data_IF_249900588205
#
_entry.id   IF_249900588205
#
_cell.length_a   1.000
_cell.length_b   1.000
_cell.length_c   1.000
_cell.angle_alpha   90.00
_cell.angle_beta   90.00
_cell.angle_gamma   90.00
#
_symmetry.space_group_name_H-M   'P 1'
#
loop_
_entity.id
_entity.type
_entity.pdbx_description
1 polymer ?
#
# COMPACT_ATOMS: atom_id res chain seq x y z
N UNK A 1 -4.02 -3.40 -5.14
CA UNK A 1 -4.36 -3.84 -3.38
C UNK A 1 -4.11 -5.33 -3.66
N UNK A 2 -4.90 -6.58 -4.34
CA UNK A 2 -4.57 -7.74 -4.22
C UNK A 2 -3.02 -8.07 -4.66
N UNK A 3 -2.38 -7.33 -5.90
CA UNK A 3 -0.92 -7.18 -6.64
C UNK A 3 -0.18 -6.56 -5.09
N UNK A 4 -0.17 -5.94 -4.16
CA UNK A 4 0.50 -5.30 -3.19
C UNK A 4 0.41 -6.45 -1.82
N UNK A 5 -0.82 -7.27 -1.49
CA UNK A 5 -0.68 -8.20 -0.92
C UNK A 5 0.03 -9.18 -1.01
N UNK A 6 -0.07 -9.50 -2.60
CA UNK A 6 0.61 -10.83 -3.16
C UNK A 6 2.18 -10.44 -2.65
N UNK A 7 2.44 -9.71 -2.90
CA UNK A 7 4.14 -9.19 -2.78
C UNK A 7 4.66 -9.04 -1.29
N UNK A 8 3.72 -8.93 -0.48
CA UNK A 8 3.86 -8.69 0.89
C UNK A 8 2.86 -9.51 1.44
N UNK A 9 3.42 -10.89 1.70
CA UNK A 9 2.27 -11.89 2.16
C UNK A 9 2.73 -12.33 3.79
N UNK A 10 3.84 -11.74 4.38
CA UNK A 10 4.24 -11.82 5.41
C UNK A 10 3.33 -11.34 6.63
N UNK A 11 2.37 -11.36 7.39
CA UNK A 11 1.87 -10.47 8.44
C UNK A 11 0.81 -10.01 7.85
N UNK A 12 -0.23 -10.08 6.75
CA UNK A 12 -1.12 -9.56 5.70
C UNK A 12 -1.71 -9.20 6.56
N UNK A 13 -2.84 -10.75 7.34
CA UNK A 13 -3.89 -10.17 8.00
C UNK A 13 -4.00 -9.56 9.18
N UNK A 14 -2.79 -9.08 9.67
CA UNK A 14 -2.61 -8.33 11.26
C UNK A 14 -2.86 -6.66 10.31
N UNK A 15 -3.59 -6.13 9.39
CA UNK A 15 -3.37 -5.10 8.65
C UNK A 15 -4.43 -4.73 7.80
N UNK A 16 -5.14 -3.60 7.85
CA UNK A 16 -6.86 -3.24 7.31
C UNK A 16 -6.26 -3.04 6.33
N UNK A 17 -7.26 -3.10 5.21
CA UNK A 17 -7.34 -2.79 4.07
C UNK A 17 -8.47 -1.78 3.05
N UNK A 18 -7.92 -1.16 2.60
CA UNK A 18 -9.17 0.08 2.14
C UNK A 18 -8.71 0.41 0.91
N UNK A 19 -9.73 0.02 -0.26
CA UNK A 19 -9.48 0.36 -2.25
C UNK A 19 -10.59 1.62 -1.77
N UNK A 20 -9.40 2.60 -2.26
CA UNK A 20 -10.30 3.70 -3.03
C UNK A 20 -11.02 4.15 -3.63
N UNK A 21 -11.31 3.42 -5.06
CA UNK A 21 -11.78 3.36 -5.97
C UNK A 21 -12.10 4.81 -6.66
N UNK A 22 -11.12 5.85 -6.44
CA UNK A 22 -11.41 6.87 -7.22
C UNK A 22 -12.15 7.87 -6.28
N UNK A 23 -12.36 7.61 -4.73
CA UNK A 23 -13.27 8.79 -4.19
C UNK A 23 -12.11 9.23 -3.38
N UNK A 24 -11.28 9.22 -3.64
CA UNK A 24 -10.10 9.65 -2.77
C UNK A 24 -9.97 9.18 -1.21
N UNK A 25 -9.61 10.42 0.05
CA UNK A 25 -9.73 10.17 1.48
C UNK A 25 -11.32 9.64 2.05
N UNK A 26 -11.88 10.01 1.19
CA UNK A 26 -13.37 10.05 2.17
C UNK A 26 -13.74 8.06 2.76
N UNK A 27 -13.24 7.15 1.89
CA UNK A 27 -13.13 5.77 2.75
C UNK A 27 -12.81 5.43 3.65
N UNK A 28 -11.56 6.10 3.45
CA UNK A 28 -10.02 6.12 4.93
C UNK A 28 -10.58 6.79 6.07
N UNK A 29 -11.41 8.20 6.05
CA UNK A 29 -11.80 8.79 7.10
C UNK A 29 -13.33 8.11 7.89
N UNK A 30 -14.10 7.70 6.66
CA UNK A 30 -15.10 6.96 7.19
C UNK A 30 -14.82 5.73 8.25
N UNK A 31 -13.56 4.69 7.67
CA UNK A 31 -12.89 3.99 8.61
C UNK A 31 -12.39 4.39 10.12
N UNK A 32 -11.61 5.98 9.97
CA UNK A 32 -11.38 5.98 10.93
C UNK A 32 -12.79 6.43 11.97
N UNK A 33 -13.41 7.11 11.49
CA UNK A 33 -14.48 7.29 12.35
C UNK A 33 -15.26 6.18 13.07
N UNK A 34 -14.64 4.43 12.08
CA UNK A 34 -15.77 3.77 13.43
C UNK A 34 -14.12 2.91 13.41
N UNK A 35 -13.30 3.52 13.46
CA UNK A 35 -11.70 2.48 14.23
C UNK A 35 -10.78 3.86 14.51
N UNK A 36 -11.43 4.52 15.89
CA UNK A 36 -10.75 5.35 16.30
C UNK A 36 -9.14 5.53 16.87
N UNK A 37 -8.95 4.16 17.49
CA UNK A 37 -7.58 3.54 18.10
C UNK A 37 -6.79 3.18 16.39
N UNK A 38 -6.70 3.69 15.72
CA UNK A 38 -5.71 3.32 14.31
C UNK A 38 -5.14 4.38 13.89
N UNK A 39 -3.85 4.22 14.36
CA UNK A 39 -2.75 5.30 14.42
C UNK A 39 -1.85 5.03 13.28
N UNK A 40 -2.06 3.94 12.36
CA UNK A 40 -1.16 4.39 11.13
C UNK A 40 -1.78 4.41 9.93
N UNK A 41 -1.71 4.78 8.70
CA UNK A 41 -2.07 5.07 7.36
C UNK A 41 -0.65 4.42 6.26
N UNK A 42 -0.82 3.28 5.91
CA UNK A 42 0.44 3.38 4.34
C UNK A 42 -0.38 3.39 3.15
N UNK A 43 -0.31 4.94 2.46
CA UNK A 43 -1.09 4.92 1.30
C UNK A 43 -0.11 4.45 0.21
N UNK A 44 -0.59 3.47 -0.12
CA UNK A 44 -0.45 2.38 -1.96
C UNK A 44 -1.16 2.74 -3.00
N UNK A 45 -0.55 4.05 -3.44
CA UNK A 45 -0.94 3.98 -5.02
C UNK A 45 -0.12 4.13 -6.36
N UNK A 46 -0.64 4.65 -7.01
CA UNK A 46 0.24 3.85 -8.43
C UNK A 46 1.25 5.17 -8.72
N UNK A 47 2.84 4.41 -9.11
CA UNK A 47 3.76 5.19 -9.55
C UNK A 47 3.79 6.01 -10.65
N UNK A 48 3.12 6.82 -10.34
CA UNK A 48 2.32 7.72 -11.42
C UNK A 48 2.55 9.75 -10.79
N UNK A 49 2.63 10.61 -11.89
CA UNK A 49 2.00 11.53 -11.51
C UNK A 49 0.83 11.94 -10.50
N UNK A 50 -0.55 11.26 -11.12
CA UNK A 50 -1.68 11.14 -10.60
C UNK A 50 -2.04 10.72 -9.47
N UNK A 51 -0.90 9.54 -9.53
CA UNK A 51 -0.74 8.71 -7.87
C UNK A 51 -0.38 9.89 -6.58
N UNK A 52 1.14 10.07 -7.38
CA UNK A 52 2.05 11.27 -6.25
C UNK A 52 1.17 12.27 -5.96
N UNK A 53 0.83 12.78 -7.01
CA UNK A 53 -0.57 13.98 -6.39
C UNK A 53 -1.50 13.46 -5.43
N UNK A 54 -2.43 12.37 -5.53
CA UNK A 54 -3.17 12.17 -4.67
C UNK A 54 -2.99 11.57 -3.43
N UNK A 55 -1.49 11.05 -3.10
CA UNK A 55 -0.93 10.35 -2.38
C UNK A 55 -0.82 11.88 -1.59
N UNK A 56 -0.63 12.47 -2.00
CA UNK A 56 0.19 14.52 -1.28
C UNK A 56 -1.26 14.66 -0.93
N UNK A 57 -2.50 15.15 -1.39
CA UNK A 57 -3.40 15.45 -1.35
C UNK A 57 -4.39 14.72 0.01
N UNK A 58 -4.28 13.46 0.09
CA UNK A 58 -4.90 12.37 0.51
C UNK A 58 -4.35 12.39 1.96
N UNK A 59 -3.22 12.84 2.23
CA UNK A 59 -1.87 12.44 3.31
C UNK A 59 -2.50 14.07 4.22
N UNK A 60 -2.30 15.06 3.50
CA UNK A 60 -2.76 16.46 3.94
C UNK A 60 -4.21 16.57 4.55
N UNK A 61 -5.21 15.97 3.83
CA UNK A 61 -6.50 15.69 4.61
C UNK A 61 -6.50 15.22 6.07
N UNK A 62 -5.96 13.69 5.48
CA UNK A 62 -5.59 12.99 6.90
C UNK A 62 -5.26 13.55 8.16
N UNK A 63 -3.50 13.99 8.07
CA UNK A 63 -2.74 15.14 8.93
C UNK A 63 -3.72 16.21 9.19
N UNK A 64 -4.48 16.75 8.90
CA UNK A 64 -5.49 18.07 9.05
C UNK A 64 -6.63 17.99 9.92
N UNK A 65 -6.84 16.79 10.07
CA UNK A 65 -8.37 15.96 10.94
C UNK A 65 -7.73 14.76 11.66
N UNK A 66 -7.05 13.90 11.64
CA UNK A 66 -6.85 12.93 12.54
C UNK A 66 -5.43 13.09 13.14
N UNK A 67 -5.39 12.64 14.45
CA UNK A 67 -4.13 11.68 14.88
C UNK A 67 -3.47 10.71 14.67
N UNK A 68 -2.79 10.84 13.36
CA UNK A 68 -2.19 9.46 12.95
C UNK A 68 -0.65 10.02 11.97
N UNK A 69 -0.33 8.94 11.89
CA UNK A 69 1.10 8.56 11.08
C UNK A 69 0.26 8.48 9.45
N UNK A 70 1.09 9.05 8.81
CA UNK A 70 0.50 8.78 7.38
C UNK A 70 2.11 8.64 6.53
N UNK A 71 2.46 7.08 5.93
CA UNK A 71 3.27 7.13 4.97
C UNK A 71 2.45 6.84 4.13
N UNK A 72 3.57 6.67 2.63
CA UNK A 72 3.52 6.19 1.09
C UNK A 72 4.35 5.57 0.53
N UNK A 73 3.90 4.33 0.04
CA UNK A 73 4.92 3.41 -0.29
C UNK A 73 3.94 3.13 -1.64
N UNK A 74 5.58 3.17 -2.97
CA UNK A 74 5.16 3.48 -4.40
C UNK A 74 5.56 1.81 -5.00
N UNK A 75 4.90 1.67 -5.65
CA UNK A 75 5.72 0.60 -6.44
C UNK A 75 7.11 0.80 -7.07
N UNK A 76 7.68 0.06 -7.71
CA UNK A 76 9.08 0.38 -8.44
C UNK A 76 8.17 0.30 -10.25
N UNK A 77 7.18 -0.28 -10.29
CA UNK A 77 7.08 -0.01 -11.35
C UNK A 77 5.66 1.04 -11.54
N UNK A 78 4.89 1.44 -12.52
CA UNK A 78 3.78 2.09 -13.15
C UNK A 78 2.89 2.16 -11.99
N UNK A 79 2.61 0.44 -11.35
CA UNK A 79 1.64 -0.28 -10.82
C UNK A 79 2.22 -1.29 -9.48
N UNK A 80 1.13 -1.82 -9.17
CA UNK A 80 1.77 -2.94 -8.07
C UNK A 80 1.53 -4.09 -8.98
N UNK A 81 0.43 -4.25 -10.24
CA UNK A 81 0.26 -5.42 -11.02
C UNK A 81 1.40 -5.24 -12.08
N UNK A 82 1.88 -4.50 -12.23
CA UNK A 82 3.61 -4.36 -13.52
C UNK A 82 4.09 -4.76 -12.31
N UNK A 83 4.77 -4.74 -11.26
CA UNK A 83 5.97 -4.89 -10.37
C UNK A 83 4.99 -6.44 -9.91
N UNK A 84 3.95 -6.79 -9.60
CA UNK A 84 3.64 -8.32 -10.02
C UNK A 84 4.04 -8.93 -10.89
N UNK A 85 4.75 -8.85 -12.04
CA UNK A 85 4.59 -9.14 -13.40
C UNK A 85 5.82 -8.95 -13.33
N UNK A 86 6.67 -8.71 -12.78
CA UNK A 86 8.22 -8.36 -12.45
C UNK A 86 8.48 -9.96 -12.55
N UNK A 87 9.75 -10.44 -12.81
CA UNK A 87 10.35 -11.45 -12.65
C UNK A 87 11.21 -11.21 -11.45
N UNK A 88 10.82 -11.66 -10.52
CA UNK A 88 12.35 -11.59 -9.59
C UNK A 88 13.43 -12.07 -9.79
N UNK A 89 14.65 -10.90 -9.69
CA UNK A 89 15.70 -11.55 -9.78
C UNK A 89 16.06 -12.87 -9.22
N UNK A 90 16.46 -14.18 -10.02
CA UNK A 90 16.85 -15.30 -9.31
C UNK A 90 17.77 -15.55 -8.07
N UNK A 91 17.15 -14.99 -6.86
CA UNK A 91 18.02 -15.18 -5.81
C UNK A 91 18.75 -16.31 -5.88
N UNK A 92 19.44 -17.39 -6.36
CA UNK A 92 20.41 -18.10 -5.44
C UNK A 92 19.47 -19.21 -5.34
N UNK A 93 18.77 -19.72 -6.09
CA UNK A 93 18.66 -21.34 -5.86
C UNK A 93 20.26 -22.01 -6.11
N UNK A 94 20.76 -21.81 -4.80
CA UNK A 94 21.75 -22.88 -4.35
C UNK A 94 21.25 -24.75 -4.60
N UNK A 95 21.86 -25.46 -5.26
CA UNK A 95 21.14 -26.61 -5.74
C UNK A 95 21.29 -27.45 -4.35
N UNK A 96 20.42 -27.92 -4.28
CA UNK A 96 20.29 -28.97 -3.24
C UNK A 96 21.29 -30.26 -3.19
N UNK A 97 22.54 -30.45 -3.23
CA UNK A 97 23.31 -31.16 -3.40
C UNK A 97 22.40 -32.39 -2.83
N UNK A 98 22.29 -33.27 -3.36
CA UNK A 98 21.51 -34.56 -3.04
C UNK A 98 22.67 -35.17 -2.55
N UNK A 99 22.68 -35.78 -1.37
CA UNK A 99 23.66 -36.72 -0.54
C UNK A 99 22.90 -38.47 -0.29
#
# INVERSE_FOLDING_TARGET
MLSYISLHPDGWQENSYIALCGVGSAPIQRFLEEVPQLEEIVLCLDNDEDGHNAAMHIARELLAEWEVEVSAHFPQQKDWNEELLRPFPEENLEPVMAM
#
